data_IF_799222064136
#
_entry.id   IF_799222064136
#
_cell.length_a   1.000
_cell.length_b   1.000
_cell.length_c   1.000
_cell.angle_alpha   90.00
_cell.angle_beta   90.00
_cell.angle_gamma   90.00
#
_symmetry.space_group_name_H-M   'P 1'
#
loop_
_entity.id
_entity.type
_entity.pdbx_description
1 polymer ?
#
# COMPACT_ATOMS: atom_id res chain seq x y z
N UNK A 1 -8.92 32.79 -6.45
CA UNK A 1 -8.05 31.32 -6.62
C UNK A 1 -7.81 30.85 -5.46
N UNK A 2 -8.21 29.73 -5.31
CA UNK A 2 -8.21 28.33 -3.89
C UNK A 2 -7.09 28.03 -3.84
N UNK A 3 -6.13 28.10 -2.67
CA UNK A 3 -4.90 27.18 -2.76
C UNK A 3 -4.92 25.84 -3.04
N UNK A 4 -4.50 25.36 -4.08
CA UNK A 4 -4.23 24.23 -4.69
C UNK A 4 -4.03 23.10 -3.06
N UNK A 5 -4.86 22.50 -2.65
CA UNK A 5 -4.67 21.62 -1.37
C UNK A 5 -3.88 20.76 -2.39
N UNK A 6 -2.46 20.10 -1.29
CA UNK A 6 -1.47 19.84 -1.49
C UNK A 6 -2.06 18.52 -1.88
N UNK A 7 -2.37 17.29 -3.12
CA UNK A 7 -2.98 16.45 -3.40
C UNK A 7 -1.90 15.55 -3.39
N UNK A 8 -0.65 15.84 -2.89
CA UNK A 8 0.33 14.60 -2.70
C UNK A 8 0.44 13.61 -2.07
N UNK A 9 -0.15 12.42 -2.37
CA UNK A 9 0.02 10.94 -1.16
C UNK A 9 1.47 11.03 -0.92
N UNK A 10 2.25 10.88 -1.65
CA UNK A 10 3.78 10.86 -1.72
C UNK A 10 4.39 11.42 -2.28
N UNK A 11 5.95 12.03 -1.26
CA UNK A 11 6.70 12.73 -2.43
C UNK A 11 8.67 12.84 -1.66
N UNK A 12 9.35 12.48 -2.47
CA UNK A 12 10.43 12.05 -2.47
C UNK A 12 11.51 12.93 -2.99
N UNK A 13 12.22 13.32 -2.26
CA UNK A 13 13.39 14.36 -2.27
C UNK A 13 14.81 14.03 -2.00
N UNK A 14 15.46 13.99 -3.43
CA UNK A 14 16.75 13.00 -3.33
C UNK A 14 17.61 12.06 -2.42
N UNK A 15 16.65 10.97 -2.32
CA UNK A 15 16.48 10.04 -1.09
C UNK A 15 18.00 9.33 -1.67
N UNK A 16 19.12 9.24 -0.48
CA UNK A 16 19.79 8.16 -0.60
C UNK A 16 19.71 6.83 0.43
N UNK A 17 20.29 5.71 0.19
CA UNK A 17 20.55 5.35 1.59
C UNK A 17 21.27 3.89 1.10
N UNK A 18 22.07 3.64 1.99
CA UNK A 18 23.20 2.64 1.88
C UNK A 18 23.47 1.63 3.23
N UNK A 19 23.70 0.33 3.27
CA UNK A 19 23.35 -0.22 4.41
C UNK A 19 25.09 -0.29 4.61
N UNK A 20 24.97 -0.06 6.44
CA UNK A 20 26.19 -0.14 6.83
C UNK A 20 27.29 -0.98 6.13
N UNK A 21 28.48 -0.49 5.77
CA UNK A 21 29.84 -0.84 5.12
C UNK A 21 29.51 -1.45 3.68
N UNK A 22 27.84 -1.34 2.58
CA UNK A 22 27.88 -1.14 1.68
C UNK A 22 28.02 -0.15 0.53
N UNK A 23 28.38 -0.10 -0.73
CA UNK A 23 27.88 0.51 -1.55
C UNK A 23 26.43 0.91 -1.56
N UNK A 24 25.96 2.17 -2.00
CA UNK A 24 24.58 2.99 -2.21
C UNK A 24 23.85 2.13 -2.83
N UNK A 25 22.72 1.68 -2.22
CA UNK A 25 21.41 0.73 -2.71
C UNK A 25 20.52 1.37 -3.45
N UNK A 26 20.18 3.13 -2.66
CA UNK A 26 19.63 4.20 -3.02
C UNK A 26 20.96 5.42 -3.41
N UNK A 27 20.56 5.76 -4.85
CA UNK A 27 21.68 7.00 -5.20
C UNK A 27 21.19 8.42 -5.00
N UNK A 28 19.86 8.62 -6.01
CA UNK A 28 19.24 9.59 -6.01
C UNK A 28 17.95 9.26 -6.03
N UNK A 29 16.39 9.03 -5.72
CA UNK A 29 15.43 8.86 -5.76
C UNK A 29 14.82 10.22 -5.36
N UNK A 30 14.08 10.57 -5.86
CA UNK A 30 13.34 11.47 -6.25
C UNK A 30 12.00 11.35 -7.25
N UNK A 31 10.52 11.30 -6.13
CA UNK A 31 9.58 11.08 -6.70
C UNK A 31 8.41 11.91 -6.37
N UNK A 32 7.24 12.06 -7.03
CA UNK A 32 5.62 12.49 -6.48
C UNK A 32 4.71 11.99 -7.55
N UNK A 33 3.78 11.87 -5.70
CA UNK A 33 2.26 10.20 -6.45
C UNK A 33 1.28 11.62 -5.58
N UNK A 34 0.69 11.85 -6.58
CA UNK A 34 -0.36 12.19 -6.21
C UNK A 34 -1.78 11.21 -5.73
N UNK A 35 -2.86 12.04 -5.39
CA UNK A 35 -3.88 11.22 -4.56
C UNK A 35 -4.63 10.36 -5.41
N UNK A 36 -4.92 9.26 -5.47
CA UNK A 36 -5.20 8.43 -6.90
C UNK A 36 -4.33 8.15 -8.14
N UNK A 37 -3.22 8.13 -8.05
CA UNK A 37 -2.47 7.80 -9.08
C UNK A 37 -1.90 6.49 -8.80
N UNK A 38 -1.44 5.89 -9.68
CA UNK A 38 -1.08 4.88 -9.51
C UNK A 38 0.58 4.48 -9.76
N UNK A 39 1.34 3.86 -9.01
CA UNK A 39 2.86 3.90 -9.39
C UNK A 39 3.18 2.31 -9.64
N UNK A 40 4.22 2.05 -10.52
CA UNK A 40 4.80 0.38 -10.44
C UNK A 40 6.53 0.36 -10.37
N UNK A 41 6.98 -0.39 -9.23
CA UNK A 41 7.94 -0.29 -9.66
C UNK A 41 8.57 -2.05 -9.33
N UNK A 42 9.20 -1.69 -11.00
CA UNK A 42 9.64 -2.84 -11.24
C UNK A 42 11.21 -2.89 -10.96
N UNK A 43 11.50 -4.42 -10.91
CA UNK A 43 13.58 -4.69 -10.61
C UNK A 43 13.28 -5.98 -10.54
N UNK A 44 14.80 -6.85 -10.41
CA UNK A 44 14.67 -8.31 -10.15
C UNK A 44 14.92 -8.29 -8.65
N UNK A 45 14.62 -9.68 -8.28
CA UNK A 45 14.69 -9.70 -6.42
C UNK A 45 15.83 -9.11 -5.87
N UNK A 46 15.97 -8.46 -4.44
CA UNK A 46 17.00 -8.16 -3.73
C UNK A 46 17.71 -6.64 -4.67
N UNK A 47 17.72 -6.41 -5.42
CA UNK A 47 17.51 -4.57 -5.71
C UNK A 47 17.26 -3.48 -4.71
N UNK A 48 17.09 -3.76 -3.80
CA UNK A 48 16.46 -3.06 -2.62
C UNK A 48 14.56 -2.21 -2.49
N UNK A 49 13.96 -2.69 -3.03
CA UNK A 49 12.47 -2.36 -3.51
C UNK A 49 11.76 -2.70 -2.24
N UNK A 50 11.83 -4.09 -1.62
CA UNK A 50 11.51 -3.65 0.09
C UNK A 50 11.89 -2.65 1.38
N UNK A 51 13.42 -2.31 0.39
CA UNK A 51 13.97 -1.39 1.57
C UNK A 51 13.57 -0.08 1.23
N UNK A 52 13.27 0.45 0.36
CA UNK A 52 12.29 1.53 -0.48
C UNK A 52 11.27 1.67 0.49
N UNK A 53 10.08 0.89 0.30
CA UNK A 53 9.37 0.39 1.27
C UNK A 53 8.92 0.83 2.69
N UNK A 54 10.22 0.04 2.99
CA UNK A 54 10.30 -0.13 4.73
C UNK A 54 10.63 1.46 4.62
N UNK A 55 11.58 2.16 4.09
CA UNK A 55 11.73 3.96 4.31
C UNK A 55 10.92 4.30 4.53
N UNK A 56 9.80 4.02 3.42
CA UNK A 56 8.67 4.95 3.35
C UNK A 56 7.88 4.49 3.99
N UNK A 57 7.57 3.30 4.53
CA UNK A 57 6.50 3.36 6.04
C UNK A 57 7.18 3.85 7.27
N UNK A 58 9.04 4.39 7.06
CA UNK A 58 9.01 4.54 8.01
C UNK A 58 10.05 4.19 8.96
N UNK A 59 9.75 2.35 9.12
CA UNK A 59 10.39 1.72 9.62
C UNK A 59 11.94 1.38 9.84
N UNK A 60 13.08 1.67 8.27
CA UNK A 60 14.15 2.59 8.11
C UNK A 60 13.74 3.72 8.09
N UNK A 61 15.03 3.87 8.60
CA UNK A 61 15.45 5.55 8.90
C UNK A 61 15.40 6.51 7.86
N UNK A 62 15.23 7.53 7.35
CA UNK A 62 15.83 8.26 6.44
C UNK A 62 16.99 8.39 6.57
N UNK A 63 18.13 8.51 5.97
CA UNK A 63 19.74 8.73 5.58
C UNK A 63 19.65 9.99 5.06
N UNK A 64 19.81 10.14 4.11
CA UNK A 64 20.13 11.42 3.13
C UNK A 64 18.61 11.97 2.95
N UNK A 65 18.03 12.78 2.46
CA UNK A 65 16.96 13.16 1.45
C UNK A 65 15.76 13.39 2.33
N UNK A 66 14.67 13.69 1.44
CA UNK A 66 13.68 13.83 2.74
C UNK A 66 12.23 12.91 1.97
N UNK A 67 11.05 12.95 3.06
CA UNK A 67 10.26 11.86 2.33
C UNK A 67 8.70 12.40 3.23
N UNK A 68 7.91 12.80 2.29
CA UNK A 68 6.35 13.27 2.97
C UNK A 68 5.72 12.44 2.50
N UNK A 69 4.93 11.89 3.43
CA UNK A 69 3.85 11.06 3.77
C UNK A 69 2.41 12.10 3.67
N UNK A 70 1.25 11.93 2.65
CA UNK A 70 0.31 13.17 2.92
C UNK A 70 0.72 14.41 3.66
N UNK A 71 1.72 15.20 3.19
CA UNK A 71 2.14 16.38 3.89
C UNK A 71 3.18 16.36 4.96
N UNK A 72 3.39 15.10 5.69
CA UNK A 72 4.23 14.96 6.60
C UNK A 72 5.88 14.30 6.41
N UNK A 73 6.50 15.06 6.72
CA UNK A 73 7.64 14.99 6.48
C UNK A 73 8.43 13.87 7.28
N UNK A 74 8.81 12.36 7.52
CA UNK A 74 9.13 11.34 8.24
C UNK A 74 10.05 12.04 8.88
N UNK A 75 11.53 12.34 8.39
CA UNK A 75 12.33 12.72 9.14
C UNK A 75 12.26 13.22 10.77
N UNK A 76 11.20 14.59 10.73
CA UNK A 76 10.45 15.25 12.19
C UNK A 76 9.54 14.43 12.68
N UNK A 77 9.41 13.53 12.51
CA UNK A 77 8.43 12.69 13.14
C UNK A 77 8.71 11.26 14.65
N UNK A 78 8.79 11.56 15.66
CA UNK A 78 9.00 10.61 16.78
C UNK A 78 8.32 9.11 16.31
N UNK A 79 8.76 7.89 16.51
CA UNK A 79 8.83 6.69 16.69
C UNK A 79 7.13 6.59 16.64
N UNK A 80 6.59 6.89 17.34
CA UNK A 80 5.18 6.90 18.28
C UNK A 80 4.43 7.75 16.93
N UNK A 81 4.65 8.99 16.37
CA UNK A 81 4.26 9.19 15.29
C UNK A 81 4.48 8.78 13.96
N UNK A 82 5.13 7.89 13.49
CA UNK A 82 5.77 7.25 12.22
C UNK A 82 4.91 6.28 12.35
N UNK A 83 4.35 5.64 13.54
CA UNK A 83 3.17 4.23 13.78
C UNK A 83 2.11 4.91 13.54
N UNK A 84 1.90 5.93 13.90
CA UNK A 84 0.44 6.87 13.84
C UNK A 84 0.57 6.92 12.23
N UNK A 85 1.60 7.57 11.72
CA UNK A 85 1.10 8.08 9.97
C UNK A 85 0.64 6.44 9.28
N UNK A 86 1.59 5.28 10.04
CA UNK A 86 1.98 4.46 9.11
C UNK A 86 0.16 3.79 9.48
N UNK A 87 -0.36 3.74 10.65
CA UNK A 87 -1.65 3.16 10.48
C UNK A 87 -2.84 4.20 9.96
N UNK A 88 -2.98 5.05 10.16
CA UNK A 88 -3.90 5.92 9.47
C UNK A 88 -3.79 6.05 8.19
N UNK A 89 -2.93 6.70 7.20
CA UNK A 89 -2.36 7.09 6.01
C UNK A 89 -1.96 6.21 5.38
N UNK A 90 -1.55 4.79 5.53
CA UNK A 90 -0.94 3.86 5.00
C UNK A 90 -1.91 2.18 5.10
N UNK A 91 -2.16 1.68 3.68
CA UNK A 91 -2.53 0.29 3.13
C UNK A 91 -1.40 -0.35 2.96
N UNK A 92 -0.94 -1.52 3.89
CA UNK A 92 -0.06 -3.07 3.20
C UNK A 92 -0.87 -4.16 2.37
N UNK A 93 -0.48 -4.34 1.12
CA UNK A 93 -0.92 -5.48 1.46
C UNK A 93 0.97 -6.59 1.08
N UNK A 94 0.68 -7.27 1.80
CA UNK A 94 2.62 -8.25 1.32
C UNK A 94 2.15 -9.18 0.65
N UNK A 95 3.37 -9.95 0.57
CA UNK A 95 3.46 -11.42 -0.50
C UNK A 95 2.54 -12.50 0.08
N UNK A 96 2.87 -12.25 1.49
CA UNK A 96 2.36 -13.30 2.41
C UNK A 96 0.98 -13.28 3.15
N UNK A 97 0.36 -11.82 2.54
CA UNK A 97 -0.76 -11.13 3.23
C UNK A 97 -0.97 -10.82 4.64
N UNK A 98 0.04 -11.40 5.33
CA UNK A 98 0.11 -11.27 6.67
C UNK A 98 -1.40 -10.85 7.67
N UNK A 99 -2.55 -11.89 7.11
CA UNK A 99 -3.26 -11.79 7.99
C UNK A 99 -3.46 -12.22 9.21
N UNK A 100 -4.25 -11.97 10.12
CA UNK A 100 -3.90 -12.77 11.64
C UNK A 100 -5.01 -14.06 11.47
N UNK A 101 -4.32 -15.33 11.74
CA UNK A 101 -4.86 -16.62 11.24
C UNK A 101 -5.97 -17.00 12.07
N UNK A 102 -6.68 -16.68 13.16
CA UNK A 102 -7.02 -17.08 14.26
C UNK A 102 -8.56 -15.67 14.01
N UNK A 103 -8.08 -14.82 13.49
CA UNK A 103 -9.29 -13.63 13.61
C UNK A 103 -10.45 -14.08 12.29
N UNK A 104 -11.42 -13.63 12.14
CA UNK A 104 -12.45 -13.63 11.05
C UNK A 104 -11.95 -13.09 10.25
N UNK A 105 -12.77 -13.19 8.71
CA UNK A 105 -12.21 -12.29 7.83
C UNK A 105 -12.89 -11.50 8.21
N UNK A 106 -13.88 -10.72 8.90
CA UNK A 106 -14.42 -9.06 9.17
C UNK A 106 -13.15 -9.11 10.10
N UNK A 107 -13.25 -9.24 11.27
CA UNK A 107 -12.06 -8.96 12.00
C UNK A 107 -11.08 -8.44 11.33
N UNK A 108 -10.18 -9.07 10.79
CA UNK A 108 -8.79 -8.76 9.74
C UNK A 108 -9.20 -7.74 9.11
N UNK A 109 -10.11 -7.57 8.22
CA UNK A 109 -10.77 -6.28 7.33
C UNK A 109 -10.60 -4.63 8.22
N UNK A 110 -11.48 -5.06 9.37
CA UNK A 110 -11.82 -4.28 10.42
C UNK A 110 -10.93 -3.48 11.27
N UNK A 111 -9.29 -4.07 11.46
CA UNK A 111 -8.98 -4.38 12.25
C UNK A 111 -8.01 -2.88 12.35
N UNK A 112 -8.12 -1.93 10.99
CA UNK A 112 -7.07 -1.14 11.15
C UNK A 112 -8.17 0.17 11.70
N UNK A 113 -9.81 0.09 11.61
CA UNK A 113 -10.79 1.00 11.86
C UNK A 113 -10.75 1.01 13.62
N UNK A 114 -10.64 -0.72 13.85
CA UNK A 114 -10.16 -1.05 15.74
C UNK A 114 -9.43 -0.17 16.18
N UNK A 115 -8.47 0.02 15.43
CA UNK A 115 -6.79 0.83 16.11
C UNK A 115 -6.20 1.98 15.73
N UNK A 116 -7.39 2.74 14.66
CA UNK A 116 -6.98 4.11 14.23
C UNK A 116 -8.00 4.95 13.78
N UNK A 117 -8.76 5.91 15.34
CA UNK A 117 -9.94 6.60 14.72
C UNK A 117 -10.12 7.35 13.22
N UNK A 118 -9.37 7.70 13.29
CA UNK A 118 -9.05 7.93 11.88
C UNK A 118 -9.32 7.59 11.00
N UNK A 119 -9.71 6.06 10.59
CA UNK A 119 -9.58 5.27 9.55
C UNK A 119 -11.31 4.86 9.99
N UNK A 120 -11.48 4.67 11.24
CA UNK A 120 -12.94 4.66 11.56
C UNK A 120 -13.23 6.08 11.15
N UNK A 121 -13.62 6.76 11.54
CA UNK A 121 -14.14 8.21 11.41
C UNK A 121 -13.98 8.26 9.53
N UNK A 122 -13.52 7.97 8.38
CA UNK A 122 -13.37 7.67 7.32
C UNK A 122 -14.48 6.86 6.46
N UNK A 123 -13.92 5.65 7.14
CA UNK A 123 -15.24 4.97 6.94
C UNK A 123 -16.62 5.12 6.93
N UNK A 124 -16.85 5.56 8.07
CA UNK A 124 -18.47 6.05 8.57
C UNK A 124 -18.83 7.55 7.49
N UNK A 125 -17.54 8.22 7.26
CA UNK A 125 -18.02 9.52 6.55
C UNK A 125 -18.27 8.86 5.05
N UNK A 126 -17.49 8.32 4.45
CA UNK A 126 -17.66 7.62 3.28
C UNK A 126 -19.11 6.70 2.85
N UNK A 127 -19.40 5.74 3.98
CA UNK A 127 -20.37 4.79 3.55
C UNK A 127 -21.39 4.91 4.57
N UNK A 128 -21.73 5.57 5.27
CA UNK A 128 -22.30 6.04 6.35
C UNK A 128 -22.33 5.22 7.96
N UNK A 129 -21.70 3.76 8.04
CA UNK A 129 -21.25 3.00 9.27
C UNK A 129 -20.24 2.21 8.22
N UNK A 130 -19.62 2.08 9.66
CA UNK A 130 -18.07 0.91 9.46
C UNK A 130 -19.10 -0.09 8.89
N UNK A 131 -20.05 -0.99 9.06
CA UNK A 131 -20.61 -2.31 8.52
C UNK A 131 -20.60 -2.14 6.73
N UNK A 132 -21.61 -0.97 6.53
CA UNK A 132 -21.47 -0.50 5.18
C UNK A 132 -20.11 -0.08 4.41
N UNK A 133 -19.26 0.22 5.17
CA UNK A 133 -17.66 0.50 4.37
C UNK A 133 -17.27 -1.07 4.09
N UNK A 134 -17.26 -2.09 4.96
CA UNK A 134 -16.85 -3.34 4.64
C UNK A 134 -17.51 -4.04 4.09
N UNK A 135 -19.06 -4.24 3.77
CA UNK A 135 -19.96 -4.54 2.71
C UNK A 135 -19.43 -4.04 1.70
N UNK A 136 -19.30 -2.94 1.23
CA UNK A 136 -18.79 -2.30 -0.34
C UNK A 136 -17.54 -2.77 -0.82
N UNK A 137 -16.50 -3.01 0.45
CA UNK A 137 -15.13 -3.41 0.20
C UNK A 137 -15.40 -5.73 -0.07
N UNK A 138 -16.65 -6.01 0.54
CA UNK A 138 -16.69 -7.19 0.40
C UNK A 138 -17.19 -7.62 -1.34
N UNK A 139 -18.08 -6.48 -1.55
CA UNK A 139 -18.92 -6.76 -2.84
C UNK A 139 -17.89 -6.67 -3.76
N UNK A 140 -16.78 -5.80 -3.70
CA UNK A 140 -16.12 -5.03 -4.57
C UNK A 140 -14.82 -5.73 -4.91
N UNK A 141 -14.61 -6.24 -3.98
CA UNK A 141 -13.43 -7.43 -3.94
C UNK A 141 -14.04 -8.94 -4.47
N UNK A 142 -15.67 -9.13 -4.44
CA UNK A 142 -16.00 -10.28 -4.53
C UNK A 142 -15.75 -11.78 -3.54
N UNK A 143 -15.98 -11.23 -2.85
CA UNK A 143 -15.85 -12.17 -1.65
C UNK A 143 -17.03 -12.62 -1.39
N UNK A 144 -17.62 -13.49 -0.80
CA UNK A 144 -18.72 -14.18 -0.82
C UNK A 144 -19.17 -13.98 1.16
N UNK A 145 -20.36 -13.43 1.43
CA UNK A 145 -20.83 -13.14 2.91
C UNK A 145 -20.96 -14.50 3.84
N UNK A 146 -20.63 -15.45 3.25
CA UNK A 146 -20.48 -16.79 3.69
C UNK A 146 -18.82 -16.83 4.54
N UNK A 147 -18.29 -16.21 4.13
CA UNK A 147 -16.36 -16.31 4.61
C UNK A 147 -16.49 -15.13 5.55
N UNK A 148 -17.30 -14.26 5.89
CA UNK A 148 -17.33 -13.36 6.91
C UNK A 148 -17.05 -13.64 8.49
N UNK A 149 -17.44 -15.13 8.66
CA UNK A 149 -17.46 -15.37 10.21
C UNK A 149 -15.92 -16.51 10.08
N UNK A 150 -15.92 -16.61 8.88
CA UNK A 150 -14.15 -17.93 8.83
C UNK A 150 -13.23 -17.26 9.25
N UNK A 151 -12.24 -18.04 9.93
CA UNK A 151 -10.66 -18.05 10.71
C UNK A 151 -10.34 -17.56 9.23
N UNK A 152 -9.55 -16.46 8.85
CA UNK A 152 -8.22 -16.41 7.85
C UNK A 152 -7.60 -17.98 7.85
N UNK A 153 -7.08 -18.57 8.33
CA UNK A 153 -6.42 -19.72 7.92
C UNK A 153 -7.08 -20.95 6.79
N UNK A 154 -8.61 -20.71 7.04
CA UNK A 154 -9.34 -21.43 6.58
C UNK A 154 -9.51 -20.84 5.23
N UNK A 155 -8.78 -19.74 4.53
CA UNK A 155 -9.36 -19.01 3.15
C UNK A 155 -8.57 -19.71 2.29
N UNK A 156 -8.72 -20.00 0.75
CA UNK A 156 -7.88 -20.37 -0.59
C UNK A 156 -6.72 -19.49 -0.50
N UNK A 157 -6.08 -19.45 -0.99
CA UNK A 157 -5.02 -17.91 -1.00
C UNK A 157 -5.21 -17.31 -2.27
N UNK A 158 -6.39 -16.78 -2.95
CA UNK A 158 -7.11 -15.63 -3.40
C UNK A 158 -7.85 -14.77 -2.85
N UNK A 159 -8.71 -15.84 -2.09
CA UNK A 159 -9.68 -15.24 -0.62
C UNK A 159 -8.64 -14.14 0.31
N UNK A 160 -7.90 -15.11 0.61
CA UNK A 160 -6.83 -14.14 1.47
C UNK A 160 -6.32 -13.08 0.93
N UNK A 161 -6.07 -13.12 -0.42
CA UNK A 161 -5.08 -11.77 -1.28
C UNK A 161 -6.49 -10.40 -1.22
N UNK A 162 -7.97 -10.81 -1.19
CA UNK A 162 -8.55 -10.49 -1.68
C UNK A 162 -9.00 -9.65 0.25
N UNK A 163 -9.44 -10.31 0.55
CA UNK A 163 -9.32 -9.95 2.11
C UNK A 163 -8.21 -9.17 2.47
N UNK A 164 -7.03 -9.40 2.24
CA UNK A 164 -5.73 -8.39 2.52
C UNK A 164 -5.95 -7.29 1.45
N UNK A 165 -6.73 -7.27 0.84
CA UNK A 165 -6.93 -6.11 -0.22
C UNK A 165 -7.85 -5.17 0.48
N UNK A 166 -8.91 -5.43 0.87
CA UNK A 166 -9.91 -5.29 1.87
C UNK A 166 -9.60 -4.47 3.31
N UNK A 167 -8.31 -4.83 3.73
CA UNK A 167 -8.20 -4.49 5.24
C UNK A 167 -7.15 -3.53 4.62
N UNK A 168 -6.26 -3.37 4.01
CA UNK A 168 -5.80 -2.26 3.23
C UNK A 168 -6.02 -1.36 3.03
N UNK A 169 -7.16 -1.29 2.11
CA UNK A 169 -8.32 -0.22 1.38
C UNK A 169 -9.25 0.46 2.44
N UNK A 170 -9.94 -0.28 3.75
CA UNK A 170 -10.64 -0.28 4.81
C UNK A 170 -10.39 1.12 4.84
N UNK A 171 -11.17 2.66 5.18
CA UNK A 171 -11.26 3.56 5.75
C UNK A 171 -10.59 4.49 5.18
N UNK A 172 -10.31 4.37 3.99
CA UNK A 172 -9.55 5.74 2.70
C UNK A 172 -8.23 5.87 2.94
N UNK A 173 -7.12 5.22 3.13
CA UNK A 173 -5.94 5.36 3.26
C UNK A 173 -5.23 6.59 2.35
N UNK A 174 -3.90 7.39 2.67
CA UNK A 174 -3.51 8.39 1.45
C UNK A 174 -3.13 7.57 0.24
N UNK A 175 -2.41 6.07 0.78
CA UNK A 175 -1.76 5.25 -0.22
C UNK A 175 -1.77 4.10 0.21
N UNK A 176 -2.04 2.99 -0.81
CA UNK A 176 -1.77 1.56 -0.41
C UNK A 176 -0.73 1.31 -1.40
N UNK A 177 0.46 0.62 -0.38
CA UNK A 177 1.37 -0.37 -1.03
C UNK A 177 1.38 -1.73 -0.97
N UNK A 178 1.97 -2.13 -2.19
CA UNK A 178 1.53 -3.78 -2.25
C UNK A 178 2.54 -4.22 -3.00
N UNK A 179 3.31 -4.88 -1.85
CA UNK A 179 4.63 -5.70 -2.31
C UNK A 179 4.57 -7.56 -2.47
N UNK A 180 4.84 -7.50 -4.24
CA UNK A 180 4.64 -8.72 -4.68
C UNK A 180 3.00 -9.48 -4.53
N UNK A 181 1.88 -8.75 -4.52
CA UNK A 181 0.62 -9.27 -4.44
C UNK A 181 0.10 -10.28 -5.08
N UNK A 182 0.74 -10.32 -6.10
CA UNK A 182 0.27 -11.10 -7.41
C UNK A 182 1.17 -12.14 -7.71
N UNK A 183 2.43 -13.10 -6.76
CA UNK A 183 3.57 -13.27 -7.14
C UNK A 183 3.10 -15.03 -7.28
N UNK A 184 1.96 -15.51 -6.47
CA UNK A 184 1.27 -16.34 -6.47
C UNK A 184 0.38 -16.99 -7.04
N UNK A 185 -0.08 -16.37 -8.19
CA UNK A 185 -0.95 -16.13 -9.19
C UNK A 185 -1.07 -16.64 -10.61
N UNK A 186 -1.63 -17.21 -11.43
CA UNK A 186 -1.20 -17.13 -13.09
C UNK A 186 -2.21 -16.13 -13.51
N UNK A 187 -1.92 -15.69 -14.49
CA UNK A 187 -1.94 -14.09 -15.51
C UNK A 187 -3.32 -14.05 -15.28
N UNK A 188 -4.56 -14.80 -15.56
CA UNK A 188 -5.71 -14.48 -15.52
C UNK A 188 -6.23 -13.51 -14.36
N UNK A 189 -5.71 -14.43 -13.41
CA UNK A 189 -6.32 -14.26 -11.87
C UNK A 189 -5.14 -12.95 -11.65
N UNK A 190 -4.16 -12.86 -11.55
CA UNK A 190 -3.07 -11.33 -11.79
C UNK A 190 -3.95 -9.96 -12.22
N UNK A 191 -4.05 -10.63 -13.53
CA UNK A 191 -4.99 -9.36 -14.21
C UNK A 191 -6.10 -8.74 -13.76
N UNK A 192 -7.37 -9.95 -13.23
CA UNK A 192 -8.41 -9.30 -12.46
C UNK A 192 -8.31 -8.50 -10.96
N UNK A 193 -7.05 -9.45 -10.42
CA UNK A 193 -6.77 -8.45 -9.15
C UNK A 193 -6.21 -7.25 -9.67
N UNK A 194 -5.53 -7.22 -10.37
CA UNK A 194 -5.43 -5.79 -10.73
C UNK A 194 -6.63 -4.82 -11.14
N UNK A 195 -7.48 -5.59 -11.41
CA UNK A 195 -8.12 -4.47 -12.20
C UNK A 195 -9.16 -4.11 -10.67
N UNK A 196 -9.28 -4.69 -9.86
CA UNK A 196 -9.96 -4.77 -8.55
C UNK A 196 -9.32 -3.79 -7.64
N UNK A 197 -7.79 -3.60 -7.78
CA UNK A 197 -6.97 -3.08 -6.89
C UNK A 197 -6.77 -1.53 -7.97
N UNK A 198 -7.22 -1.56 -8.97
CA UNK A 198 -7.01 -0.31 -9.16
C UNK A 198 -8.15 0.62 -9.38
N UNK A 199 -8.89 0.22 -9.71
CA UNK A 199 -10.62 0.30 -9.68
C UNK A 199 -10.92 0.93 -8.16
N UNK A 200 -10.52 0.02 -6.86
CA UNK A 200 -10.56 0.58 -5.85
C UNK A 200 -9.78 1.78 -5.10
N UNK A 201 -8.59 1.89 -5.45
CA UNK A 201 -7.74 3.17 -5.52
C UNK A 201 -8.29 4.35 -6.46
N UNK A 202 -8.90 4.18 -7.08
CA UNK A 202 -9.50 5.31 -8.23
C UNK A 202 -10.69 5.43 -7.59
N UNK A 203 -11.56 4.91 -7.53
CA UNK A 203 -13.00 5.13 -6.37
C UNK A 203 -12.42 6.13 -5.24
N UNK A 204 -11.82 5.14 -4.68
CA UNK A 204 -11.38 6.33 -2.84
C UNK A 204 -10.43 7.28 -3.38
N UNK A 205 -10.13 7.55 -4.49
CA UNK A 205 -8.78 8.56 -4.10
C UNK A 205 -7.46 8.50 -3.66
N UNK A 206 -7.18 7.14 -3.24
CA UNK A 206 -6.20 6.45 -2.83
C UNK A 206 -4.92 6.27 -3.97
N UNK A 207 -3.96 6.64 -3.15
CA UNK A 207 -2.83 6.01 -4.53
C UNK A 207 -2.31 5.20 -4.51
N UNK A 208 -1.81 4.27 -5.40
CA UNK A 208 -1.87 2.96 -5.16
C UNK A 208 0.16 3.01 -5.53
N UNK A 209 0.82 2.08 -4.80
CA UNK A 209 1.99 1.90 -5.36
C UNK A 209 2.24 0.46 -5.17
N UNK A 210 2.67 -0.31 -6.51
CA UNK A 210 2.56 -1.24 -6.27
C UNK A 210 4.29 -1.79 -6.53
N UNK A 211 5.05 -2.95 -6.21
CA UNK A 211 6.38 -3.62 -6.53
C UNK A 211 6.22 -4.61 -7.10
N UNK A 212 6.41 -5.32 -8.25
CA UNK A 212 6.60 -6.75 -8.77
C UNK A 212 7.66 -7.01 -9.63
N UNK A 213 8.10 -8.40 -10.03
CA UNK A 213 9.05 -8.78 -10.84
C UNK A 213 8.36 -9.10 -12.53
N UNK A 214 6.83 -8.88 -13.12
CA UNK A 214 6.12 -9.07 -13.45
C UNK A 214 5.70 -7.53 -14.68
N UNK A 215 6.75 -7.32 -15.18
CA UNK A 215 6.72 -6.20 -16.41
C UNK A 215 5.44 -6.23 -17.17
N UNK A 216 4.41 -7.16 -17.21
CA UNK A 216 3.73 -7.21 -17.80
C UNK A 216 2.40 -6.22 -16.96
N UNK A 217 2.54 -6.14 -15.72
CA UNK A 217 1.50 -5.25 -15.65
C UNK A 217 2.06 -3.81 -15.28
N UNK A 218 2.94 -3.36 -16.05
CA UNK A 218 3.12 -2.07 -16.11
C UNK A 218 2.68 -1.00 -16.60
N UNK A 219 1.85 -1.67 -18.13
CA UNK A 219 1.28 -0.54 -18.69
C UNK A 219 -0.47 -0.12 -18.13
N UNK A 220 -0.55 -0.87 -17.01
CA UNK A 220 -1.60 -0.46 -16.56
C UNK A 220 -1.48 0.26 -15.43
N UNK A 221 -0.93 1.01 -14.73
CA UNK A 221 -0.12 1.72 -13.91
C UNK A 221 0.51 3.64 -14.40
N UNK A 222 -0.21 4.48 -13.91
CA UNK A 222 0.07 5.93 -14.70
C UNK A 222 1.37 6.10 -14.62
N UNK A 223 2.05 5.73 -13.89
CA UNK A 223 3.47 5.70 -13.51
C UNK A 223 4.16 5.04 -13.41
N UNK A 224 5.55 4.54 -13.51
CA UNK A 224 6.24 3.57 -13.77
C UNK A 224 8.27 3.66 -12.91
N UNK A 225 8.53 3.02 -12.53
CA UNK A 225 9.88 3.37 -12.03
C UNK A 225 11.09 2.27 -11.91
N UNK A 226 11.74 2.11 -12.91
CA UNK A 226 12.74 1.07 -12.88
C UNK A 226 13.76 0.91 -11.19
N UNK A 227 14.21 -0.50 -11.24
CA UNK A 227 14.97 -0.05 -9.60
C UNK A 227 16.24 0.72 -10.65
N UNK A 228 16.90 0.59 -11.79
CA UNK A 228 17.95 0.15 -12.75
C UNK A 228 18.19 2.23 -12.81
N UNK A 229 17.17 2.55 -12.35
CA UNK A 229 17.06 4.11 -12.31
C UNK A 229 17.60 4.99 -10.96
N UNK A 230 17.47 4.19 -9.74
CA UNK A 230 17.69 4.42 -8.72
C UNK A 230 18.72 3.62 -8.38
N UNK A 231 19.02 2.49 -8.14
CA UNK A 231 19.97 1.80 -7.26
C UNK A 231 21.09 1.59 -8.27
N UNK A 232 21.89 0.67 -7.40
CA UNK A 232 23.95 0.97 -7.83
C UNK A 232 23.87 -0.55 -8.60
N UNK A 233 23.32 -1.38 -8.35
CA UNK A 233 24.11 -2.74 -9.16
C UNK A 233 22.48 -3.87 -8.90
N UNK A 234 21.94 -4.07 -9.67
CA UNK A 234 21.31 -5.14 -9.57
C UNK A 234 21.84 -6.30 -10.62
#
# INVERSE_FOLDING_TARGET
MNPTINTLAVKISHLQFSWPGQSPLIKDLSLALDAGESLFISGPSGCGKSTLLNILAGVIPVQEGKIWIHGRLLSELSNTAKDQLRGEEMGFIFQQFNLIPYLSVTDNILLPTYLYPKRLHAAVAQHGSVTHALQYLVDRLGLSQSLLQQAAHQLSIGQQQRVAAARAFIGKPSIVIADEPTSSLDWNNQSQLMDLFLGLADEQNTALMMVSHDERLSPRFDHTLAVNQWATEC
#
